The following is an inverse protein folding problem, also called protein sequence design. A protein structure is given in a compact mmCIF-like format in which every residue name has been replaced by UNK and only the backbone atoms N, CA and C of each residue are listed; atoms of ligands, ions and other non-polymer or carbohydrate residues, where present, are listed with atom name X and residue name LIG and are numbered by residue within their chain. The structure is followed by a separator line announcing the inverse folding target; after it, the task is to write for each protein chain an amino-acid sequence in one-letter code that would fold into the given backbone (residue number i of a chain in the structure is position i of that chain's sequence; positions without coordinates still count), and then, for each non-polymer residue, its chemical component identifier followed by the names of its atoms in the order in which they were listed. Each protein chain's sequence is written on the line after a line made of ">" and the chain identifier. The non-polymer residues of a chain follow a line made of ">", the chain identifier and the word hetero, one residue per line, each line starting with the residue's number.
data_IF_303307031477
#
_entry.id   IF_303307031477
#
_cell.length_a   1.000
_cell.length_b   1.000
_cell.length_c   1.000
_cell.angle_alpha   90.00
_cell.angle_beta   90.00
_cell.angle_gamma   90.00
#
_symmetry.space_group_name_H-M   'P 1'
#
loop_
_entity.id
_entity.type
_entity.pdbx_description
1 polymer ?
#
# COMPACT_ATOMS: atom_id res chain seq x y z
N UNK A 1 -8.43 -9.04 14.84
CA UNK A 1 -7.69 -10.06 15.02
C UNK A 1 -6.79 -9.37 14.49
N UNK A 2 -5.59 -8.49 14.82
CA UNK A 2 -4.44 -7.82 13.74
C UNK A 2 -2.94 -9.66 13.76
N UNK A 3 -2.82 -10.18 14.31
CA UNK A 3 -2.01 -11.30 14.76
C UNK A 3 -1.35 -12.01 14.04
N UNK A 4 -2.15 -12.50 12.98
CA UNK A 4 -1.84 -13.37 12.16
C UNK A 4 -1.04 -13.35 10.45
N UNK A 5 -1.05 -11.61 9.99
CA UNK A 5 0.05 -11.71 8.71
C UNK A 5 0.96 -12.20 8.54
N UNK A 6 2.42 -12.18 8.84
CA UNK A 6 3.56 -13.08 8.69
C UNK A 6 3.47 -14.36 8.88
N UNK A 7 2.58 -14.94 9.83
CA UNK A 7 2.86 -16.55 9.83
C UNK A 7 1.80 -16.96 8.45
N UNK A 8 0.63 -16.33 8.20
CA UNK A 8 -0.12 -16.45 6.88
C UNK A 8 0.49 -16.62 6.02
N UNK A 9 1.65 -15.74 5.67
CA UNK A 9 1.97 -15.19 4.35
C UNK A 9 3.27 -16.42 4.50
N UNK A 10 3.80 -16.77 5.24
CA UNK A 10 4.82 -17.69 5.30
C UNK A 10 4.30 -19.08 5.02
N UNK A 11 3.46 -19.43 5.50
CA UNK A 11 2.62 -20.90 5.40
C UNK A 11 2.35 -20.92 3.50
N UNK A 12 1.43 -19.66 3.57
CA UNK A 12 1.11 -19.53 2.07
C UNK A 12 2.81 -19.59 0.88
N UNK A 13 3.53 -18.84 1.03
CA UNK A 13 5.00 -19.08 0.45
C UNK A 13 5.72 -20.57 0.43
N UNK A 14 5.51 -21.05 1.68
CA UNK A 14 5.33 -22.59 1.53
C UNK A 14 5.02 -23.50 0.22
N UNK A 15 3.47 -23.36 0.99
CA UNK A 15 2.54 -24.24 -0.19
C UNK A 15 2.96 -23.41 -1.73
N UNK A 16 2.95 -22.70 -1.73
CA UNK A 16 3.28 -22.14 -3.66
C UNK A 16 4.82 -22.47 -4.03
N UNK A 17 5.92 -22.84 -3.02
CA UNK A 17 7.08 -23.11 -3.39
C UNK A 17 7.69 -22.30 -3.83
N UNK A 18 7.34 -21.04 -2.90
CA UNK A 18 8.65 -19.74 -2.39
C UNK A 18 9.52 -20.63 -1.47
N UNK A 19 11.06 -20.08 -2.15
CA UNK A 19 12.10 -20.79 -1.64
C UNK A 19 12.63 -19.09 -0.67
N UNK A 20 12.50 -18.93 0.79
CA UNK A 20 13.08 -17.88 1.35
C UNK A 20 14.56 -17.94 1.76
N UNK A 21 15.61 -17.30 2.14
CA UNK A 21 16.68 -17.43 2.29
C UNK A 21 16.81 -17.46 4.42
N UNK A 22 16.76 -18.21 5.14
CA UNK A 22 16.75 -18.42 6.36
C UNK A 22 17.57 -17.05 7.06
N UNK A 23 18.28 -16.83 6.12
CA UNK A 23 19.28 -15.36 6.87
C UNK A 23 18.80 -14.31 6.61
N UNK A 24 17.18 -13.98 5.79
CA UNK A 24 16.65 -12.86 5.96
C UNK A 24 15.28 -13.40 6.60
N UNK A 25 14.61 -12.12 7.17
CA UNK A 25 13.14 -12.38 8.38
C UNK A 25 12.49 -11.57 7.52
N UNK A 26 11.11 -11.69 7.11
CA UNK A 26 9.99 -11.19 7.42
C UNK A 26 9.40 -10.57 9.14
N UNK A 27 9.15 -9.23 8.77
CA UNK A 27 8.69 -8.94 10.35
C UNK A 27 7.46 -7.70 10.02
N UNK A 28 6.79 -7.76 10.84
CA UNK A 28 5.55 -6.79 10.61
C UNK A 28 5.46 -6.15 11.67
N UNK A 29 5.61 -4.21 11.33
CA UNK A 29 6.14 -3.38 11.89
C UNK A 29 4.61 -2.44 12.46
N UNK A 30 3.96 -3.34 12.01
CA UNK A 30 2.39 -2.39 12.08
C UNK A 30 2.31 -3.14 13.80
N UNK A 31 2.65 -4.08 14.33
CA UNK A 31 2.72 -4.58 15.88
C UNK A 31 3.60 -3.39 16.63
N UNK A 32 3.10 -2.53 17.03
CA UNK A 32 3.45 -1.54 18.14
C UNK A 32 3.91 -2.57 19.35
N UNK A 33 4.93 -2.54 19.71
CA UNK A 33 5.51 -3.29 20.62
C UNK A 33 4.82 -2.90 21.88
N UNK A 34 4.18 -3.42 22.37
CA UNK A 34 3.00 -2.97 23.53
C UNK A 34 3.41 -1.63 24.31
N UNK A 35 2.44 -0.72 24.22
CA UNK A 35 2.07 -0.75 25.54
C UNK A 35 2.11 -1.57 26.57
N UNK A 36 3.06 -2.41 27.46
CA UNK A 36 3.10 -2.74 28.70
C UNK A 36 3.70 -1.92 29.00
N UNK A 37 3.01 -0.96 30.27
CA UNK A 37 2.57 -0.43 31.49
C UNK A 37 4.15 -1.33 32.07
N UNK A 38 4.72 -0.50 32.84
CA UNK A 38 5.47 -0.65 33.80
C UNK A 38 7.44 -0.63 33.81
N UNK A 39 7.70 0.59 33.78
CA UNK A 39 8.68 1.24 34.62
C UNK A 39 8.92 2.37 33.95
N UNK A 40 8.69 3.23 34.52
CA UNK A 40 8.89 4.91 35.11
C UNK A 40 10.53 4.62 35.83
N UNK A 41 11.61 5.17 34.97
CA UNK A 41 12.65 5.94 35.85
C UNK A 41 13.48 6.54 34.67
N UNK A 42 13.16 7.84 34.87
CA UNK A 42 14.28 9.31 34.82
C UNK A 42 14.89 9.09 34.10
N UNK A 43 14.69 10.73 33.42
CA UNK A 43 15.63 11.80 33.07
C UNK A 43 17.09 11.33 31.94
N UNK A 44 17.81 12.05 31.45
CA UNK A 44 18.67 12.82 30.90
C UNK A 44 19.44 12.36 29.37
N UNK A 45 19.29 12.57 28.44
CA UNK A 45 20.06 14.04 28.12
C UNK A 45 19.59 13.92 26.44
N UNK A 46 19.22 15.11 25.65
CA UNK A 46 18.43 15.56 24.45
C UNK A 46 20.71 15.57 23.97
N UNK A 47 20.00 14.40 22.75
CA UNK A 47 21.06 14.12 21.58
C UNK A 47 20.76 14.75 20.15
N UNK A 48 20.94 15.27 19.30
CA UNK A 48 20.96 16.09 18.35
C UNK A 48 20.43 14.63 16.91
N UNK A 49 19.45 14.62 16.11
CA UNK A 49 19.26 13.95 15.01
C UNK A 49 18.41 12.75 15.14
N UNK A 50 17.21 13.42 16.28
CA UNK A 50 16.23 11.77 16.26
C UNK A 50 15.33 12.11 14.73
N UNK A 51 16.14 12.25 13.64
CA UNK A 51 15.54 12.33 12.04
C UNK A 51 15.61 10.35 11.71
N UNK A 52 14.08 10.32 12.07
CA UNK A 52 14.22 8.84 10.93
C UNK A 52 13.69 7.33 11.84
N UNK A 53 13.15 7.59 13.12
CA UNK A 53 12.58 5.97 13.27
C UNK A 53 11.41 6.46 12.86
N UNK A 54 10.51 7.46 12.06
CA UNK A 54 9.01 7.44 11.97
C UNK A 54 9.14 5.81 11.12
N UNK A 55 9.09 4.58 11.39
CA UNK A 55 7.84 3.71 11.40
C UNK A 55 7.59 3.73 9.66
N UNK A 56 7.93 2.67 9.41
CA UNK A 56 8.44 2.04 7.93
C UNK A 56 7.14 1.31 8.58
N UNK A 57 5.68 1.27 8.72
CA UNK A 57 4.17 0.73 9.03
C UNK A 57 4.21 -0.63 7.95
N UNK A 58 3.57 -1.48 7.97
CA UNK A 58 3.89 -2.66 6.96
C UNK A 58 4.92 -3.44 6.95
N UNK A 59 4.82 -4.24 6.65
CA UNK A 59 5.90 -5.68 6.03
C UNK A 59 7.21 -5.27 5.43
N UNK A 60 8.33 -5.36 6.53
CA UNK A 60 9.63 -5.15 6.22
C UNK A 60 10.61 -6.17 5.74
N UNK A 61 11.73 -6.56 5.04
CA UNK A 61 12.63 -7.98 5.02
C UNK A 61 13.50 -7.47 5.61
N UNK A 62 14.28 -8.18 6.56
CA UNK A 62 15.66 -7.80 7.72
C UNK A 62 16.62 -9.00 7.41
N UNK A 63 17.86 -8.30 7.51
CA UNK A 63 19.15 -9.28 7.63
C UNK A 63 18.84 -9.89 8.53
N UNK A 64 18.76 -11.08 9.37
CA UNK A 64 19.37 -11.66 10.53
C UNK A 64 21.04 -11.77 10.80
N UNK A 65 21.77 -11.86 9.45
CA UNK A 65 22.76 -11.85 9.42
C UNK A 65 23.91 -10.06 9.37
N UNK A 66 24.86 -9.73 10.19
CA UNK A 66 25.77 -9.09 10.22
C UNK A 66 26.04 -8.22 8.84
N UNK A 67 25.94 -9.69 7.89
CA UNK A 67 26.59 -9.53 6.39
C UNK A 67 25.54 -10.31 5.46
N UNK A 68 25.57 -10.31 4.48
CA UNK A 68 24.68 -10.78 2.98
C UNK A 68 26.09 -10.77 2.33
N UNK A 69 26.86 -11.77 1.85
CA UNK A 69 27.75 -11.21 0.46
C UNK A 69 27.18 -11.82 -0.49
N UNK A 70 27.84 -10.32 -2.15
CA UNK A 70 26.70 -10.61 -3.07
C UNK A 70 28.07 -11.19 -4.15
N UNK A 71 27.34 -12.35 -5.26
CA UNK A 71 25.89 -12.45 -5.55
C UNK A 71 25.43 -13.94 -4.53
N UNK A 72 24.15 -13.28 -4.09
CA UNK A 72 23.60 -14.09 -3.10
C UNK A 72 22.07 -14.06 -4.09
N UNK A 73 21.59 -15.02 -4.01
CA UNK A 73 19.77 -15.57 -4.18
C UNK A 73 19.38 -15.10 -2.64
N UNK A 74 18.45 -14.54 -2.37
CA UNK A 74 17.93 -14.27 -1.17
C UNK A 74 16.20 -14.89 -1.39
N UNK A 75 15.69 -15.14 -1.88
CA UNK A 75 14.01 -15.38 -2.74
C UNK A 75 14.09 -16.16 -4.01
N UNK A 76 13.71 -17.17 -3.87
CA UNK A 76 13.42 -17.66 -5.10
C UNK A 76 11.71 -17.67 -5.10
N UNK A 77 11.14 -17.22 -6.56
CA UNK A 77 10.07 -17.16 -6.67
C UNK A 77 9.38 -17.84 -7.59
N UNK A 78 8.73 -19.09 -7.94
CA UNK A 78 8.04 -19.74 -9.04
C UNK A 78 6.44 -18.80 -10.12
N UNK A 79 7.00 -19.03 -11.24
CA UNK A 79 5.99 -18.24 -11.68
C UNK A 79 4.55 -18.58 -11.63
N UNK A 80 4.51 -19.79 -11.25
CA UNK A 80 3.05 -20.36 -10.79
C UNK A 80 2.62 -19.47 -9.46
N UNK A 81 3.27 -19.07 -8.44
CA UNK A 81 3.06 -18.35 -7.28
C UNK A 81 2.91 -16.63 -7.81
N UNK A 82 2.84 -16.53 -8.95
CA UNK A 82 2.98 -14.84 -9.11
C UNK A 82 1.26 -14.58 -9.51
N UNK A 83 0.88 -13.91 -9.50
CA UNK A 83 -0.61 -13.09 -9.46
C UNK A 83 -0.30 -12.53 -11.00
N UNK A 84 -1.35 -12.99 -11.57
CA UNK A 84 -1.68 -11.75 -13.46
C UNK A 84 -3.27 -12.85 -13.61
N UNK A 85 -2.98 -11.53 -14.03
CA UNK A 85 -4.32 -12.05 -15.31
C UNK A 85 -4.53 -13.23 -15.36
N UNK A 86 -3.56 -14.49 -16.15
CA UNK A 86 -3.22 -15.44 -16.10
C UNK A 86 -3.72 -16.39 -15.41
N UNK A 87 -3.28 -16.39 -14.06
CA UNK A 87 -3.12 -16.82 -13.20
C UNK A 87 -4.52 -17.01 -12.26
N UNK A 88 -5.19 -16.08 -12.49
CA UNK A 88 -6.43 -15.53 -11.41
C UNK A 88 -7.77 -16.12 -11.72
N UNK A 89 -8.18 -16.08 -10.89
CA UNK A 89 -10.18 -16.80 -10.75
C UNK A 89 -10.85 -16.52 -12.12
N UNK A 90 -10.88 -14.76 -12.53
CA UNK A 90 -10.88 -14.40 -13.69
C UNK A 90 -10.46 -14.57 -14.81
N UNK A 91 -9.41 -15.58 -15.06
CA UNK A 91 -8.25 -15.59 -16.43
C UNK A 91 -9.32 -16.01 -17.60
N UNK A 92 -10.63 -16.64 -17.56
CA UNK A 92 -11.61 -17.02 -18.32
C UNK A 92 -12.09 -15.71 -18.94
N UNK A 93 -12.50 -14.48 -18.29
CA UNK A 93 -13.25 -13.18 -18.45
C UNK A 93 -12.80 -12.18 -18.38
N UNK A 94 -11.24 -12.79 -18.51
CA UNK A 94 -10.70 -10.85 -18.71
C UNK A 94 -9.62 -11.58 -20.32
N UNK A 95 -9.65 -10.34 -21.14
CA UNK A 95 -8.82 -10.87 -22.38
C UNK A 95 -7.90 -10.39 -21.83
N UNK A 96 -6.61 -11.18 -22.58
CA UNK A 96 -5.09 -10.46 -21.43
C UNK A 96 -4.55 -9.99 -22.65
N UNK A 97 -4.48 -8.30 -22.18
CA UNK A 97 -3.77 -7.25 -23.03
C UNK A 97 -2.17 -7.25 -22.54
N UNK A 98 -1.16 -7.01 -23.22
CA UNK A 98 0.37 -7.52 -22.71
C UNK A 98 0.83 -6.25 -22.48
N UNK A 99 0.25 -5.04 -23.05
CA UNK A 99 1.07 -4.04 -21.96
C UNK A 99 -0.03 -2.62 -22.05
N UNK A 100 0.39 -1.64 -21.68
CA UNK A 100 -0.49 -0.70 -21.73
C UNK A 100 -1.31 -0.39 -21.04
N UNK A 101 -2.27 0.37 -20.61
CA UNK A 101 -3.25 1.15 -19.61
C UNK A 101 -4.43 -0.60 -19.27
N UNK A 102 -4.89 -1.23 -20.35
CA UNK A 102 -5.51 -1.88 -20.63
C UNK A 102 -5.06 -3.21 -19.39
N UNK A 103 -3.82 -3.47 -19.59
CA UNK A 103 -2.72 -4.50 -18.99
C UNK A 103 -2.84 -4.47 -17.52
N UNK A 104 -3.00 -2.86 -17.01
CA UNK A 104 -3.33 -3.08 -15.43
C UNK A 104 -4.57 -2.37 -14.86
N UNK A 105 -5.32 -2.13 -15.39
CA UNK A 105 -6.65 -2.19 -15.43
C UNK A 105 -7.52 -3.97 -15.83
N UNK A 106 -6.64 -4.68 -16.29
CA UNK A 106 -7.01 -6.30 -16.11
C UNK A 106 -6.38 -6.61 -14.66
N UNK A 107 -5.29 -6.39 -14.65
CA UNK A 107 -4.38 -7.37 -13.65
C UNK A 107 -5.12 -6.48 -11.81
N UNK A 108 -5.50 -5.05 -12.20
CA UNK A 108 -6.69 -4.55 -10.95
C UNK A 108 -8.14 -5.12 -10.85
N UNK A 109 -8.34 -5.62 -11.68
CA UNK A 109 -9.28 -6.49 -11.85
C UNK A 109 -9.50 -7.76 -11.22
N UNK A 110 -8.74 -8.23 -11.77
CA UNK A 110 -8.54 -9.99 -11.72
C UNK A 110 -7.61 -9.78 -9.73
N UNK A 111 -7.21 -8.60 -9.23
CA UNK A 111 -6.69 -8.64 -7.95
C UNK A 111 -8.01 -8.46 -7.08
N UNK A 112 -8.46 -7.87 -7.82
CA UNK A 112 -10.08 -7.54 -6.95
C UNK A 112 -11.15 -8.21 -7.06
N UNK A 113 -11.17 -9.59 -7.93
CA UNK A 113 -11.82 -10.62 -8.08
C UNK A 113 -11.40 -11.74 -7.01
N UNK A 114 -9.50 -11.56 -6.37
CA UNK A 114 -9.09 -12.37 -5.74
C UNK A 114 -9.83 -12.14 -4.36
N UNK A 115 -9.78 -10.73 -3.93
CA UNK A 115 -9.77 -10.05 -2.86
C UNK A 115 -11.58 -10.52 -2.39
N UNK A 116 -12.37 -10.72 -3.47
CA UNK A 116 -13.50 -10.59 -3.04
C UNK A 116 -13.88 -12.07 -2.67
N UNK A 117 -13.11 -13.11 -3.36
CA UNK A 117 -13.24 -14.77 -2.76
C UNK A 117 -12.63 -14.78 -1.61
N UNK A 118 -11.79 -13.99 -0.58
CA UNK A 118 -11.55 -14.14 0.31
C UNK A 118 -10.38 -15.62 1.30
N UNK A 119 -10.92 -16.22 1.71
CA UNK A 119 -10.39 -17.43 2.04
C UNK A 119 -10.20 -18.54 0.81
N UNK A 120 -11.00 -18.13 -0.27
CA UNK A 120 -11.10 -19.48 -1.24
C UNK A 120 -10.19 -18.99 -2.48
N UNK A 121 -9.64 -17.61 -2.55
CA UNK A 121 -8.59 -17.52 -2.88
C UNK A 121 -7.21 -18.09 -2.64
N UNK A 122 -6.67 -18.81 -4.20
CA UNK A 122 -5.16 -19.48 -3.72
C UNK A 122 -4.12 -17.97 -3.39
N UNK A 123 -4.70 -17.06 -3.77
CA UNK A 123 -3.47 -16.19 -3.49
C UNK A 123 -4.19 -15.35 -2.10
N UNK A 124 -5.03 -15.89 -1.45
CA UNK A 124 -5.38 -15.40 0.21
C UNK A 124 -4.22 -14.35 0.79
N UNK A 125 -3.05 -15.63 0.69
CA UNK A 125 -2.55 -15.34 2.31
C UNK A 125 -1.48 -14.16 1.41
N UNK A 126 -1.12 -13.97 0.69
CA UNK A 126 -0.71 -12.88 -0.05
C UNK A 126 -1.32 -12.06 -0.20
N UNK A 127 -2.67 -11.85 -0.80
CA UNK A 127 -3.58 -10.49 -0.75
C UNK A 127 -3.59 -10.19 0.95
N UNK A 128 -3.78 -10.71 2.02
CA UNK A 128 -3.97 -10.65 3.35
C UNK A 128 -2.27 -10.06 3.52
N UNK A 129 -0.93 -9.80 3.04
CA UNK A 129 -0.56 -9.18 3.41
C UNK A 129 0.06 -7.88 3.28
N UNK A 130 -0.78 -7.50 1.83
CA UNK A 130 -1.44 -6.10 1.67
C UNK A 130 -1.02 -5.36 2.44
N UNK A 131 -0.83 -3.97 2.56
CA UNK A 131 -1.21 -3.04 3.18
C UNK A 131 -2.83 -2.34 3.40
N UNK A 132 -3.06 -2.62 4.62
CA UNK A 132 -4.55 -2.52 5.17
C UNK A 132 -4.78 -0.65 5.43
N UNK A 133 -3.87 0.05 5.36
CA UNK A 133 -3.49 1.26 5.37
C UNK A 133 -3.62 2.02 4.09
N UNK A 134 -4.00 3.29 3.98
CA UNK A 134 -3.84 4.11 2.64
C UNK A 134 -2.42 3.78 2.74
N UNK A 135 -1.86 3.68 1.47
CA UNK A 135 -0.33 3.92 0.96
C UNK A 135 0.45 5.31 1.16
N UNK A 136 1.22 5.23 1.37
CA UNK A 136 1.92 7.59 1.19
C UNK A 136 1.88 7.69 -0.04
N UNK A 137 0.83 7.36 -1.11
CA UNK A 137 0.94 7.96 -2.41
C UNK A 137 0.39 9.86 -2.76
N UNK A 138 0.98 9.84 -3.50
CA UNK A 138 0.63 11.76 -3.79
C UNK A 138 -0.95 11.83 -4.03
N UNK A 139 -1.64 11.15 -4.82
CA UNK A 139 -2.90 10.99 -4.93
C UNK A 139 -3.74 10.83 -3.59
N UNK A 140 -3.29 10.24 -2.96
CA UNK A 140 -3.88 9.96 -1.45
C UNK A 140 -3.54 11.49 -0.29
N UNK A 141 -2.49 11.84 -0.86
CA UNK A 141 -2.23 13.47 0.11
C UNK A 141 -3.29 14.27 0.01
N UNK A 142 -3.73 14.21 1.35
CA UNK A 142 -5.04 15.59 1.56
C UNK A 142 -6.33 14.90 1.88
N UNK A 143 -6.37 13.56 1.70
CA UNK A 143 -7.77 12.49 2.23
C UNK A 143 -8.00 12.89 3.29
N UNK A 144 -8.73 13.37 3.88
CA UNK A 144 -9.12 13.44 5.53
C UNK A 144 -9.05 11.84 5.70
N UNK A 145 -10.10 11.05 4.79
CA UNK A 145 -9.93 9.35 5.09
C UNK A 145 -8.71 8.75 5.06
N UNK A 146 -7.58 8.94 4.16
CA UNK A 146 -6.55 8.27 4.25
C UNK A 146 -5.29 8.54 5.34
N UNK A 147 -5.91 10.44 5.98
CA UNK A 147 -5.13 10.87 7.10
C UNK A 147 -5.35 10.27 8.15
N UNK A 148 -6.60 9.34 9.09
CA UNK A 148 -7.46 8.81 10.28
C UNK A 148 -6.19 7.61 10.85
N UNK A 149 -5.46 7.52 9.95
CA UNK A 149 -5.02 6.83 11.19
C UNK A 149 -3.68 6.92 11.68
N UNK A 150 -3.34 8.09 11.03
CA UNK A 150 -1.87 8.76 11.48
C UNK A 150 -1.95 9.56 12.65
N UNK A 151 -2.10 9.69 13.84
CA UNK A 151 -2.13 10.32 15.13
C UNK A 151 -3.38 11.03 15.66
N UNK A 152 -4.29 10.97 16.17
CA UNK A 152 -5.75 11.19 17.03
C UNK A 152 -4.51 12.01 17.76
N UNK A 153 -2.89 12.39 18.11
CA UNK A 153 -2.28 13.24 18.98
C UNK A 153 -1.97 14.61 18.12
N UNK A 154 -1.89 14.02 16.69
CA UNK A 154 -1.82 15.36 15.64
C UNK A 154 -2.79 16.20 15.25
N UNK A 155 -4.13 16.12 15.65
CA UNK A 155 -4.92 17.11 15.22
C UNK A 155 -5.39 18.41 15.76
N UNK A 156 -4.75 18.82 17.34
CA UNK A 156 -4.86 19.75 18.09
C UNK A 156 -4.53 20.60 18.48
N UNK A 157 -2.91 20.74 17.47
CA UNK A 157 -1.81 21.60 17.67
C UNK A 157 -1.41 22.48 16.48
N UNK A 158 -1.17 22.12 15.52
CA UNK A 158 -0.74 22.01 14.29
C UNK A 158 -1.69 22.88 12.85
N UNK A 159 -2.54 22.71 12.85
CA UNK A 159 -3.54 23.32 11.55
C UNK A 159 -4.08 24.90 11.73
N UNK A 160 -4.22 25.30 12.97
CA UNK A 160 -4.96 26.37 13.55
C UNK A 160 -4.26 27.86 13.19
N UNK A 161 -2.26 27.62 12.84
CA UNK A 161 -1.65 28.56 12.33
C UNK A 161 -0.25 28.12 11.38
N UNK A 162 -1.10 27.16 10.36
CA UNK A 162 -0.26 27.24 9.21
C UNK A 162 -0.89 28.35 8.47
N UNK A 163 -0.28 29.59 8.33
CA UNK A 163 -0.88 30.24 7.07
C UNK A 163 -0.64 30.00 6.05
N UNK A 164 -0.95 29.29 5.31
CA UNK A 164 -1.09 29.12 3.37
C UNK A 164 -0.23 30.01 3.20
N UNK A 165 -0.26 31.05 3.34
CA UNK A 165 -0.19 32.18 2.55
C UNK A 165 1.57 33.00 2.65
N UNK A 166 2.20 32.62 2.75
CA UNK A 166 3.55 32.41 3.41
C UNK A 166 4.41 31.27 3.53
N UNK A 167 4.73 30.56 2.39
CA UNK A 167 5.52 29.38 2.18
C UNK A 167 6.05 28.98 3.27
N UNK A 168 5.18 28.16 3.98
CA UNK A 168 5.63 27.36 5.40
C UNK A 168 6.03 26.18 5.19
N UNK A 169 7.68 26.74 5.67
CA UNK A 169 8.39 25.39 5.52
C UNK A 169 7.72 23.81 6.02
N UNK A 170 6.40 23.28 6.05
CA UNK A 170 6.00 22.62 7.24
C UNK A 170 5.92 21.37 6.13
N UNK A 171 6.24 19.92 6.77
CA UNK A 171 6.52 18.72 5.39
C UNK A 171 4.59 18.44 5.49
N UNK A 172 3.96 18.92 6.49
CA UNK A 172 2.25 18.02 5.84
C UNK A 172 1.81 19.28 5.17
N UNK A 173 2.14 20.63 5.28
CA UNK A 173 1.78 21.49 3.75
C UNK A 173 2.35 21.54 2.86
N UNK A 174 3.39 20.61 2.36
CA UNK A 174 4.02 20.70 1.24
C UNK A 174 3.59 19.13 1.17
N UNK A 175 3.10 17.86 1.73
CA UNK A 175 2.71 16.83 1.28
C UNK A 175 1.14 17.23 0.65
N UNK A 176 0.50 18.17 1.37
CA UNK A 176 -1.16 18.44 1.07
C UNK A 176 -1.10 19.04 -0.42
N UNK A 177 -0.31 19.89 -0.37
CA UNK A 177 0.21 20.78 -1.90
C UNK A 177 0.24 19.92 -3.17
N UNK A 178 1.48 18.98 -2.67
CA UNK A 178 1.65 18.24 -3.09
C UNK A 178 0.73 17.00 -4.31
N UNK A 179 -0.32 16.71 -3.20
CA UNK A 179 -1.59 15.96 -3.22
C UNK A 179 -2.60 16.49 -3.83
N UNK A 180 -2.76 18.13 -4.27
CA UNK A 180 -3.92 18.72 -4.69
C UNK A 180 -2.88 18.84 -6.04
N UNK A 181 -1.98 19.05 -6.24
CA UNK A 181 -0.94 18.77 -6.83
C UNK A 181 -1.20 17.75 -8.16
N UNK A 182 -1.05 16.52 -7.51
CA UNK A 182 -1.17 15.21 -8.06
C UNK A 182 -2.94 15.10 -8.75
N UNK A 183 -3.48 15.58 -7.86
CA UNK A 183 -4.98 15.48 -8.72
C UNK A 183 -5.80 16.40 -9.70
N UNK A 184 -5.41 17.47 -9.05
CA UNK A 184 -5.39 18.46 -10.39
C UNK A 184 -4.42 18.06 -11.86
N UNK A 185 -3.20 17.36 -11.50
CA UNK A 185 -2.98 16.74 -12.54
C UNK A 185 -3.46 15.79 -13.44
N UNK A 186 -4.01 14.64 -12.69
CA UNK A 186 -4.72 13.40 -13.22
C UNK A 186 -6.07 14.07 -13.50
N UNK A 187 -6.32 15.01 -13.38
CA UNK A 187 -7.95 15.78 -14.13
C UNK A 187 -7.57 16.21 -14.83
N UNK A 188 -6.28 16.70 -15.44
CA UNK A 188 -5.59 17.23 -16.52
C UNK A 188 -5.12 16.57 -17.74
N UNK A 189 -5.13 15.00 -16.72
CA UNK A 189 -4.92 13.68 -18.21
C UNK A 189 -5.43 13.66 -19.12
N UNK A 190 -5.32 13.05 -20.21
CA UNK A 190 -6.14 12.62 -21.35
C UNK A 190 -6.72 11.22 -20.67
N UNK A 191 -6.55 10.41 -20.06
CA UNK A 191 -6.80 9.35 -19.10
C UNK A 191 -8.22 9.70 -18.53
N UNK A 192 -8.38 10.79 -17.93
CA UNK A 192 -9.81 11.47 -16.99
C UNK A 192 -10.80 11.93 -18.33
N UNK A 193 -10.41 12.40 -19.51
CA UNK A 193 -11.02 12.28 -21.00
C UNK A 193 -11.32 11.16 -21.58
N UNK A 194 -10.73 10.32 -21.72
CA UNK A 194 -11.05 9.14 -22.40
C UNK A 194 -12.30 8.01 -21.24
N UNK A 195 -11.96 8.55 -20.18
CA UNK A 195 -12.80 7.85 -19.22
C UNK A 195 -14.57 8.34 -19.27
N UNK A 196 -14.35 9.82 -19.09
CA UNK A 196 -15.67 10.70 -19.63
C UNK A 196 -16.28 10.27 -20.87
N UNK A 197 -15.14 10.00 -21.89
CA UNK A 197 -15.84 9.60 -23.49
C UNK A 197 -16.19 8.02 -23.39
N UNK A 198 -15.96 7.07 -22.99
CA UNK A 198 -16.08 5.90 -22.71
C UNK A 198 -17.71 5.89 -21.69
N UNK A 199 -17.65 6.53 -20.17
CA UNK A 199 -18.63 6.46 -19.82
C UNK A 199 -19.96 7.21 -20.24
N UNK A 200 -19.75 8.02 -21.44
CA UNK A 200 -20.65 9.15 -22.34
C UNK A 200 -21.00 8.25 -22.94
N UNK A 201 -20.21 7.69 -23.70
CA UNK A 201 -20.55 6.42 -25.33
C UNK A 201 -21.55 5.48 -24.68
N UNK A 202 -21.30 5.22 -23.10
CA UNK A 202 -21.80 4.09 -23.51
C UNK A 202 -22.89 3.66 -22.21
N UNK A 203 -23.56 3.93 -20.98
CA UNK A 203 -24.67 5.04 -20.91
C UNK A 203 -24.54 3.95 -19.38
N UNK A 204 -23.53 3.46 -18.60
CA UNK A 204 -23.08 2.60 -17.63
C UNK A 204 -23.12 3.54 -16.35
N UNK A 205 -24.08 4.47 -16.12
CA UNK A 205 -23.78 5.50 -14.65
C UNK A 205 -24.01 5.38 -13.46
N UNK A 206 -24.37 4.33 -13.29
CA UNK A 206 -25.07 3.74 -11.49
C UNK A 206 -24.76 2.93 -10.68
N UNK A 207 -23.69 1.93 -11.18
CA UNK A 207 -23.28 0.91 -10.67
C UNK A 207 -21.55 0.56 -10.61
N UNK A 208 -20.61 1.37 -11.91
CA UNK A 208 -19.27 1.01 -12.01
C UNK A 208 -18.74 2.69 -11.35
N UNK A 209 -19.13 3.95 -10.80
CA UNK A 209 -18.31 4.70 -10.79
C UNK A 209 -17.47 4.72 -9.01
N UNK A 210 -18.48 3.59 -8.17
CA UNK A 210 -18.13 3.14 -7.04
C UNK A 210 -16.78 2.31 -7.07
N UNK A 211 -16.59 1.56 -8.19
CA UNK A 211 -15.61 0.24 -8.46
C UNK A 211 -14.74 0.85 -8.96
N UNK A 212 -15.02 1.59 -10.01
CA UNK A 212 -13.77 2.19 -10.56
C UNK A 212 -12.80 3.59 -9.65
N UNK A 213 -13.54 4.04 -9.33
CA UNK A 213 -12.68 4.99 -8.19
C UNK A 213 -11.83 3.85 -7.23
N UNK A 214 -12.60 2.88 -6.52
CA UNK A 214 -11.55 2.12 -5.96
C UNK A 214 -10.55 1.30 -6.58
N UNK A 215 -10.52 0.78 -7.48
CA UNK A 215 -9.49 0.57 -8.82
C UNK A 215 -8.32 1.29 -9.04
N UNK A 216 -8.80 2.67 -9.75
CA UNK A 216 -7.65 3.72 -10.66
C UNK A 216 -6.73 4.12 -9.17
N UNK A 217 -7.52 3.94 -7.92
CA UNK A 217 -6.44 4.21 -6.60
C UNK A 217 -5.45 3.29 -6.44
N UNK A 218 -5.88 1.73 -6.28
CA UNK A 218 -5.21 0.74 -6.03
C UNK A 218 -4.04 0.69 -6.62
N UNK A 219 -3.64 1.38 -7.98
CA UNK A 219 -2.83 0.53 -9.21
C UNK A 219 -1.60 1.70 -9.62
N UNK A 220 -1.52 2.93 -9.28
CA UNK A 220 -0.79 3.77 -9.04
C UNK A 220 0.03 4.19 -7.80
#
# INVERSE_FOLDING_TARGET
>A
MPGDRVPTLLAWCDGNGIIIDPRIQVVDNDIEPGHLTGSSRSDVEENPSNCGRSCARGLGIYSRDQCIHSPCTLVYIPKTAVLSVRSSFLSSRIEPVPYGHGAHLSLALALYGELLRGPESRWYGYVQSLPRETVDIAVFWGDPAANSTANEDFERASHATCNAGQGSACASCKRLYDGRNAIAWLQATEAVWELNDLLSSHGWRSSFEIVISFLYFYTF
#
